data_IF_936461118422
#
_entry.id   IF_936461118422
#
_cell.length_a   1.000
_cell.length_b   1.000
_cell.length_c   1.000
_cell.angle_alpha   90.00
_cell.angle_beta   90.00
_cell.angle_gamma   90.00
#
_symmetry.space_group_name_H-M   'P 1'
#
loop_
_entity.id
_entity.type
_entity.pdbx_description
1 polymer ?
#
# COMPACT_ATOMS: atom_id res chain seq x y z
N UNK A 1 19.13 32.60 28.06
CA UNK A 1 20.24 31.13 27.59
C UNK A 1 19.76 30.38 29.06
N UNK A 2 19.76 29.74 29.14
CA UNK A 2 19.38 28.35 30.19
C UNK A 2 19.85 27.14 29.47
N UNK A 3 21.26 26.56 29.53
CA UNK A 3 21.70 25.40 29.03
C UNK A 3 21.24 23.89 29.73
N UNK A 4 21.10 23.08 28.98
CA UNK A 4 22.05 21.74 28.75
C UNK A 4 21.20 20.85 29.56
N UNK A 5 19.69 19.70 28.80
CA UNK A 5 19.44 18.73 29.63
C UNK A 5 19.96 17.52 28.73
N UNK A 6 21.02 17.10 29.33
CA UNK A 6 21.74 15.76 28.82
C UNK A 6 20.47 14.65 28.69
N UNK A 7 20.19 13.87 28.05
CA UNK A 7 19.50 12.76 27.92
C UNK A 7 19.99 11.70 28.50
N UNK A 8 19.90 10.79 29.19
CA UNK A 8 20.65 9.64 30.04
C UNK A 8 19.85 8.47 28.92
N UNK A 9 21.62 7.83 28.60
CA UNK A 9 21.75 6.77 27.59
C UNK A 9 21.28 5.43 28.78
N UNK A 10 20.51 4.95 28.72
CA UNK A 10 20.60 3.58 29.69
C UNK A 10 20.40 2.28 28.67
N UNK A 11 21.56 1.36 28.77
CA UNK A 11 21.75 0.63 28.27
C UNK A 11 21.03 -0.92 27.63
N UNK A 12 21.38 -1.12 26.58
CA UNK A 12 20.40 -2.29 25.91
C UNK A 12 19.59 -3.12 26.23
N UNK A 13 18.30 -3.56 26.08
CA UNK A 13 17.94 -5.07 26.22
C UNK A 13 17.58 -5.34 24.75
N UNK A 14 17.79 -6.40 24.38
CA UNK A 14 17.58 -7.00 22.70
C UNK A 14 16.73 -8.35 22.60
N UNK A 15 15.36 -7.76 22.09
CA UNK A 15 14.87 -8.65 20.88
C UNK A 15 15.43 -8.58 19.78
N UNK A 16 15.76 -9.99 19.38
CA UNK A 16 16.35 -10.19 17.89
C UNK A 16 15.96 -8.88 16.65
N UNK A 17 16.44 -9.29 16.10
CA UNK A 17 16.60 -8.21 14.54
C UNK A 17 15.54 -8.32 14.26
N UNK A 18 15.16 -6.78 14.29
CA UNK A 18 14.74 -5.55 14.14
C UNK A 18 15.14 -5.55 12.51
N UNK A 19 14.36 -6.84 11.58
CA UNK A 19 13.83 -6.17 10.57
C UNK A 19 13.26 -4.86 10.05
N UNK A 20 14.37 -3.85 9.92
CA UNK A 20 13.48 -2.55 9.32
C UNK A 20 12.49 -2.54 8.14
N UNK A 21 11.09 -3.32 8.87
CA UNK A 21 9.88 -2.80 8.32
C UNK A 21 9.50 -1.61 9.00
N UNK A 22 9.79 -0.57 8.21
CA UNK A 22 8.96 0.52 8.01
C UNK A 22 7.60 0.06 8.11
N UNK A 23 6.25 -0.07 9.04
CA UNK A 23 5.29 -0.46 8.00
C UNK A 23 4.51 -0.07 6.28
N UNK A 24 5.18 1.16 6.04
CA UNK A 24 5.32 1.70 4.45
C UNK A 24 6.68 0.76 3.52
N UNK A 25 7.46 -0.11 4.31
CA UNK A 25 8.34 -0.58 2.95
C UNK A 25 7.77 -2.23 3.20
N UNK A 26 7.63 -1.69 1.25
CA UNK A 26 7.00 -3.00 0.12
C UNK A 26 8.00 -3.51 0.24
N UNK A 27 7.47 -4.98 -0.01
CA UNK A 27 8.14 -6.28 -0.72
C UNK A 27 9.25 -5.86 -1.79
N UNK A 28 9.42 -4.83 -2.66
CA UNK A 28 9.86 -4.08 -4.02
C UNK A 28 8.35 -4.26 -4.58
N UNK A 29 7.13 -4.97 -4.31
CA UNK A 29 5.89 -5.16 -4.80
C UNK A 29 5.56 -3.41 -5.36
N UNK A 30 4.45 -3.64 -6.98
CA UNK A 30 3.64 -2.88 -7.03
C UNK A 30 2.50 -2.63 -6.12
N UNK A 31 2.51 -1.19 -5.32
CA UNK A 31 1.25 -0.64 -4.46
C UNK A 31 0.20 0.10 -5.64
N UNK A 32 -0.96 -0.50 -5.82
CA UNK A 32 -1.91 0.10 -5.90
C UNK A 32 -2.92 0.62 -4.99
N UNK A 33 -3.15 1.79 -5.59
CA UNK A 33 -4.01 2.57 -4.54
C UNK A 33 -5.61 3.14 -5.11
N UNK A 34 -6.49 2.53 -4.72
CA UNK A 34 -8.13 3.00 -4.77
C UNK A 34 -9.00 3.46 -4.14
N UNK A 35 -9.88 4.06 -4.96
CA UNK A 35 -11.46 4.64 -3.89
C UNK A 35 -12.20 4.23 -4.68
N UNK A 36 -13.33 3.90 -3.79
CA UNK A 36 -14.81 3.49 -4.80
C UNK A 36 -15.13 4.55 -5.37
N UNK A 37 -15.96 3.86 -6.26
CA UNK A 37 -16.89 5.74 -7.08
C UNK A 37 -15.80 6.21 -8.04
N UNK A 38 -14.49 5.78 -8.23
CA UNK A 38 -13.41 6.10 -9.16
C UNK A 38 -13.39 5.17 -10.28
N UNK A 39 -13.93 5.80 -11.35
CA UNK A 39 -13.95 5.11 -12.68
C UNK A 39 -12.76 4.58 -13.15
N UNK A 40 -11.38 5.53 -13.15
CA UNK A 40 -10.22 5.03 -13.53
C UNK A 40 -9.68 3.95 -12.99
N UNK A 41 -9.87 4.01 -11.78
CA UNK A 41 -9.20 2.95 -11.03
C UNK A 41 -10.03 1.10 -11.15
N UNK A 42 -10.81 0.91 -11.77
CA UNK A 42 -11.30 -0.50 -12.04
C UNK A 42 -10.34 -0.22 -14.12
N UNK A 43 -10.02 0.59 -14.43
CA UNK A 43 -9.54 0.40 -16.43
C UNK A 43 -8.06 0.26 -15.56
N UNK A 44 -7.41 0.97 -14.50
CA UNK A 44 -6.21 0.45 -14.66
C UNK A 44 -5.90 -0.86 -13.62
N UNK A 45 -6.77 -0.95 -12.71
CA UNK A 45 -6.73 -2.23 -12.45
C UNK A 45 -6.52 -3.84 -13.28
N UNK A 46 -8.50 -3.47 -14.02
CA UNK A 46 -7.81 -4.32 -15.29
C UNK A 46 -6.64 -4.37 -16.01
N UNK A 47 -6.15 -3.05 -16.79
CA UNK A 47 -4.90 -3.19 -17.41
C UNK A 47 -3.51 -3.79 -16.85
N UNK A 48 -3.36 -3.39 -15.70
CA UNK A 48 -2.52 -4.24 -14.61
C UNK A 48 -2.88 -5.65 -14.83
N UNK A 49 -3.79 -6.32 -14.19
CA UNK A 49 -4.21 -7.62 -14.42
C UNK A 49 -3.79 -8.33 -15.92
N UNK A 50 -4.42 -7.83 -17.16
CA UNK A 50 -4.28 -8.30 -18.33
C UNK A 50 -2.69 -8.20 -18.71
N UNK A 51 -1.64 -7.75 -18.12
CA UNK A 51 -0.31 -7.44 -18.08
C UNK A 51 0.25 -8.24 -17.84
N UNK A 52 -0.17 -9.12 -16.57
CA UNK A 52 0.33 -10.48 -15.59
C UNK A 52 1.12 -9.47 -14.72
N UNK A 53 0.85 -8.32 -14.58
CA UNK A 53 1.49 -7.59 -13.27
C UNK A 53 1.43 -8.16 -11.74
N UNK A 54 1.92 -8.43 -10.99
CA UNK A 54 2.03 -9.05 -9.94
C UNK A 54 1.98 -7.26 -8.55
N UNK A 55 0.48 -6.99 -7.94
CA UNK A 55 0.39 -5.57 -7.31
C UNK A 55 -0.43 -6.06 -6.10
N UNK A 56 -0.25 -5.42 -5.04
CA UNK A 56 -0.74 -5.12 -3.54
C UNK A 56 -2.17 -3.59 -4.06
N UNK A 57 -3.18 -4.42 -3.99
CA UNK A 57 -4.28 -3.49 -4.40
C UNK A 57 -4.59 -3.14 -2.55
N UNK A 58 -4.78 -1.36 -2.64
CA UNK A 58 -5.07 -0.83 -1.55
C UNK A 58 -6.27 -0.09 -1.96
N UNK A 59 -7.53 -0.35 -0.75
CA UNK A 59 -8.69 0.27 -0.85
C UNK A 59 -8.51 1.48 0.13
N UNK A 60 -8.58 2.86 -0.70
CA UNK A 60 -8.81 4.11 0.04
C UNK A 60 -10.20 4.58 0.71
N UNK A 61 -10.04 5.12 1.87
CA UNK A 61 -11.52 4.92 2.61
C UNK A 61 -12.34 3.72 3.08
N UNK A 62 -12.11 2.64 2.92
CA UNK A 62 -12.53 1.45 2.95
C UNK A 62 -13.14 1.06 4.31
N UNK A 63 -13.02 2.30 5.69
CA UNK A 63 -12.66 1.84 6.90
C UNK A 63 -12.88 0.77 7.49
N UNK A 64 -12.18 -0.21 7.05
CA UNK A 64 -11.63 -2.11 7.24
C UNK A 64 -13.05 -2.33 7.10
N UNK A 65 -13.95 -2.03 6.21
CA UNK A 65 -14.82 -2.72 5.51
C UNK A 65 -14.76 -4.09 4.19
N UNK A 66 -14.41 -4.74 4.36
CA UNK A 66 -14.01 -6.21 3.99
C UNK A 66 -15.07 -6.91 2.81
N UNK A 67 -16.54 -6.46 3.00
CA UNK A 67 -17.28 -6.22 2.45
C UNK A 67 -17.27 -5.24 0.91
N UNK A 68 -16.78 -4.53 1.25
CA UNK A 68 -17.05 -2.91 0.44
C UNK A 68 -15.37 -3.45 -0.60
N UNK A 69 -14.28 -3.75 -0.66
CA UNK A 69 -13.23 -4.09 -0.85
C UNK A 69 -13.51 -5.16 -2.03
N UNK A 70 -13.87 -6.55 -1.54
CA UNK A 70 -14.75 -7.63 -1.87
C UNK A 70 -15.80 -6.98 -2.84
N UNK A 71 -16.99 -6.67 -2.87
CA UNK A 71 -17.63 -5.97 -3.93
C UNK A 71 -16.70 -4.64 -5.38
N UNK A 72 -16.30 -4.42 -4.57
CA UNK A 72 -15.60 -3.72 -5.32
C UNK A 72 -14.49 -4.36 -6.34
N UNK A 73 -13.60 -5.71 -5.52
CA UNK A 73 -13.06 -5.70 -6.55
C UNK A 73 -13.94 -7.10 -7.72
N UNK A 74 -15.10 -7.75 -7.05
CA UNK A 74 -15.47 -8.33 -8.47
C UNK A 74 -16.49 -7.52 -9.52
N UNK A 75 -16.61 -6.30 -9.35
CA UNK A 75 -17.04 -5.36 -9.94
C UNK A 75 -15.74 -4.56 -11.13
N UNK A 76 -14.54 -4.70 -10.63
CA UNK A 76 -13.92 -4.28 -11.41
C UNK A 76 -12.98 -5.89 -12.23
N UNK A 77 -13.56 -7.06 -12.08
CA UNK A 77 -13.75 -8.26 -12.63
C UNK A 77 -12.11 -8.89 -12.45
N UNK A 78 -11.37 -8.54 -10.72
CA UNK A 78 -10.39 -8.80 -10.16
C UNK A 78 -10.31 -10.62 -10.61
N UNK A 79 -9.41 -11.30 -11.09
CA UNK A 79 -9.52 -12.77 -11.21
C UNK A 79 -9.34 -13.32 -9.74
N UNK A 80 -10.14 -14.09 -9.22
CA UNK A 80 -10.03 -14.80 -7.98
C UNK A 80 -8.76 -15.90 -7.71
N UNK A 81 -8.45 -16.51 -8.92
CA UNK A 81 -7.45 -17.29 -8.95
C UNK A 81 -6.23 -16.60 -8.74
N UNK A 82 -5.96 -15.01 -9.12
CA UNK A 82 -4.64 -14.33 -8.50
C UNK A 82 -4.83 -14.01 -7.35
N UNK A 83 -6.06 -13.47 -6.85
CA UNK A 83 -6.08 -13.64 -5.75
C UNK A 83 -6.11 -14.42 -4.81
N UNK A 84 -6.15 -15.84 -4.64
CA UNK A 84 -6.17 -17.32 -3.70
C UNK A 84 -4.65 -17.62 -4.20
N UNK A 85 -3.88 -16.94 -5.92
CA UNK A 85 -2.70 -17.20 -5.35
C UNK A 85 -1.60 -16.36 -4.49
N UNK A 86 -2.05 -14.97 -4.37
CA UNK A 86 -1.63 -14.13 -4.04
C UNK A 86 -0.80 -13.58 -5.05
N UNK A 87 -0.65 -13.38 -6.17
CA UNK A 87 -0.16 -12.29 -7.23
C UNK A 87 -0.98 -11.22 -7.24
N UNK A 88 -2.45 -11.33 -6.98
CA UNK A 88 -2.66 -10.07 -6.80
C UNK A 88 -3.55 -9.98 -5.06
N UNK A 89 -3.26 -9.10 -4.46
CA UNK A 89 -3.53 -8.95 -3.07
C UNK A 89 -4.90 -7.81 -2.76
N UNK A 90 -5.98 -7.66 -2.02
CA UNK A 90 -6.82 -7.00 -1.90
C UNK A 90 -6.35 -6.46 -0.49
N UNK A 91 -6.04 -5.53 0.17
CA UNK A 91 -5.81 -4.88 1.90
C UNK A 91 -6.54 -3.65 1.96
N UNK A 92 -6.55 -2.90 2.96
CA UNK A 92 -7.13 -1.61 3.38
C UNK A 92 -6.04 -0.94 3.23
N UNK A 93 -6.25 0.63 3.16
CA UNK A 93 -5.27 1.27 3.23
C UNK A 93 -4.86 1.54 4.36
N UNK A 94 -5.56 1.85 4.89
CA UNK A 94 -6.10 2.20 7.11
C UNK A 94 -4.96 3.47 7.26
N UNK A 95 -5.41 3.85 6.07
CA UNK A 95 -4.39 5.53 6.69
C UNK A 95 -2.73 5.95 5.57
N UNK A 96 -2.62 4.59 4.80
CA UNK A 96 -1.31 4.79 3.76
C UNK A 96 -1.29 5.61 2.66
N UNK A 97 -2.41 5.98 2.57
CA UNK A 97 -2.41 6.58 1.16
C UNK A 97 -1.88 8.02 0.94
N UNK A 98 -2.27 8.55 2.88
CA UNK A 98 -1.81 10.10 3.33
C UNK A 98 -1.14 10.13 3.68
N UNK A 99 -0.29 8.87 4.33
CA UNK A 99 1.44 8.94 5.18
C UNK A 99 2.47 8.80 3.81
N UNK A 100 1.73 8.41 2.63
CA UNK A 100 2.87 8.86 1.60
C UNK A 100 3.26 9.74 1.33
N UNK A 101 1.99 10.80 1.60
CA UNK A 101 2.55 12.04 1.08
C UNK A 101 2.83 12.18 -0.83
N UNK A 102 2.43 11.38 -1.43
CA UNK A 102 2.45 11.87 -2.95
C UNK A 102 1.45 12.52 -3.27
N UNK A 103 1.69 13.08 -4.67
CA UNK A 103 0.79 14.23 -5.10
C UNK A 103 0.01 13.21 -6.17
N UNK A 104 -1.12 13.74 -6.00
CA UNK A 104 -2.20 13.68 -7.32
C UNK A 104 -3.43 12.55 -7.01
N UNK A 105 -4.32 12.94 -7.80
CA UNK A 105 -5.59 11.94 -7.37
C UNK A 105 -4.71 10.07 -7.47
N UNK A 106 -6.26 9.57 -7.23
CA UNK A 106 -6.44 7.70 -6.81
C UNK A 106 -7.23 8.12 -8.44
N UNK A 107 -6.33 6.78 -9.36
CA UNK A 107 -5.94 5.96 -9.11
C UNK A 107 -4.21 5.93 -8.98
N UNK A 108 -3.66 5.42 -7.43
CA UNK A 108 -2.12 5.84 -7.76
C UNK A 108 -1.41 4.14 -7.73
N UNK A 109 -0.44 4.13 -8.77
CA UNK A 109 0.45 3.12 -8.81
C UNK A 109 1.89 3.32 -8.13
N UNK A 110 2.05 2.89 -6.99
CA UNK A 110 3.05 3.45 -6.88
C UNK A 110 4.41 2.33 -6.46
N UNK A 111 5.57 2.08 -6.54
CA UNK A 111 6.48 1.51 -5.94
C UNK A 111 7.46 2.31 -5.44
N UNK A 112 7.91 0.85 -3.98
CA UNK A 112 9.45 1.44 -3.19
C UNK A 112 10.84 1.40 -4.06
N UNK A 113 11.70 1.98 -4.30
CA UNK A 113 12.45 2.34 -5.47
C UNK A 113 13.62 3.26 -4.57
N UNK A 114 14.72 2.30 -4.53
CA UNK A 114 15.98 2.98 -3.22
C UNK A 114 15.38 3.47 -1.74
N UNK A 115 14.32 2.38 -1.35
CA UNK A 115 13.54 2.84 0.10
C UNK A 115 12.97 4.73 -0.30
N UNK A 116 12.44 4.76 -1.31
CA UNK A 116 11.05 6.35 -1.53
C UNK A 116 10.25 5.48 -2.24
N UNK A 117 9.02 6.01 -1.99
CA UNK A 117 7.64 5.33 -2.47
C UNK A 117 7.76 6.54 -3.43
N UNK A 118 7.92 5.84 -4.81
CA UNK A 118 7.49 6.65 -6.03
C UNK A 118 6.17 6.27 -6.87
N UNK A 119 5.52 7.28 -7.49
CA UNK A 119 4.09 7.26 -8.19
C UNK A 119 5.38 6.83 -9.39
N UNK A 120 4.68 5.63 -10.18
CA UNK A 120 4.78 5.04 -11.67
C UNK A 120 3.87 6.07 -12.42
N UNK A 121 4.40 6.52 -13.53
CA UNK A 121 3.64 6.87 -14.89
C UNK A 121 2.73 5.68 -15.35
#
# INVERSE_FOLDING_TARGET
MNPGIQRVNLPDDKPGAATNTSPLRGSGRTAVFIKDGCVACGQLVQRLQTSGAEFDLYMVGSRQDDTRIRDWAKRAQIDPARVRSGSITLNHDGGRWLSLGLPGDLPAVVREVNGQWQRQP
#
